data_IF_161397696244
#
_entry.id   IF_161397696244
#
_cell.length_a   1.000
_cell.length_b   1.000
_cell.length_c   1.000
_cell.angle_alpha   90.00
_cell.angle_beta   90.00
_cell.angle_gamma   90.00
#
_symmetry.space_group_name_H-M   'P 1'
#
loop_
_entity.id
_entity.type
_entity.pdbx_description
1 polymer ?
#
# COMPACT_ATOMS: atom_id res chain seq x y z
N UNK A 1 16.87 9.44 -0.20
CA UNK A 1 17.13 10.87 -1.03
C UNK A 1 17.68 11.90 -1.27
N UNK A 2 18.98 11.69 -1.00
CA UNK A 2 19.52 12.94 -0.16
C UNK A 2 19.69 13.99 -0.93
N UNK A 3 19.73 15.47 -0.60
CA UNK A 3 20.33 16.83 -0.84
C UNK A 3 21.50 16.97 -1.42
N UNK A 4 21.76 16.08 -2.23
CA UNK A 4 23.31 16.04 -2.73
C UNK A 4 23.85 17.33 -4.05
N UNK A 5 25.00 17.93 -4.14
CA UNK A 5 25.52 18.87 -5.06
C UNK A 5 25.69 18.09 -6.54
N UNK A 6 25.39 17.44 -6.54
CA UNK A 6 25.58 16.22 -8.22
C UNK A 6 24.13 16.01 -8.94
N UNK A 7 24.44 16.51 -10.31
CA UNK A 7 23.21 16.81 -11.11
C UNK A 7 23.15 15.38 -11.59
N UNK A 8 22.44 14.66 -11.12
CA UNK A 8 22.37 13.38 -11.84
C UNK A 8 20.89 13.01 -12.65
N UNK A 9 20.61 12.56 -13.86
CA UNK A 9 19.60 12.90 -14.53
C UNK A 9 18.60 12.28 -13.85
N UNK A 10 18.45 11.25 -12.66
CA UNK A 10 17.71 11.12 -12.56
C UNK A 10 17.54 11.38 -10.37
N UNK A 11 16.77 11.94 -10.25
CA UNK A 11 16.92 12.69 -8.95
C UNK A 11 16.21 11.98 -7.53
N UNK A 12 15.26 11.34 -8.17
CA UNK A 12 14.83 10.12 -7.28
C UNK A 12 13.70 9.60 -7.74
N UNK A 13 12.94 8.48 -7.48
CA UNK A 13 11.86 7.72 -7.60
C UNK A 13 10.84 7.77 -6.57
N UNK A 14 9.43 7.49 -7.49
CA UNK A 14 8.48 7.13 -7.35
C UNK A 14 8.24 5.59 -6.86
N UNK A 15 7.14 5.41 -6.31
CA UNK A 15 6.64 3.98 -6.02
C UNK A 15 5.46 3.60 -5.47
N UNK A 16 4.62 2.41 -6.48
CA UNK A 16 3.37 2.07 -5.42
C UNK A 16 3.74 0.92 -4.53
N UNK A 17 3.04 0.84 -3.31
CA UNK A 17 3.43 -0.39 -2.72
C UNK A 17 1.74 -0.49 -2.15
N UNK A 18 1.16 -1.32 -1.87
CA UNK A 18 0.35 -2.02 -1.09
C UNK A 18 0.66 -1.93 0.00
N UNK A 19 -0.62 -0.91 0.96
CA UNK A 19 -0.22 -0.28 2.07
C UNK A 19 -0.39 -1.59 3.17
N UNK A 20 -1.34 -2.71 2.41
CA UNK A 20 -1.70 -3.69 3.80
C UNK A 20 -0.97 -4.60 4.04
N UNK A 21 -0.28 -4.70 2.43
CA UNK A 21 0.48 -6.06 2.25
C UNK A 21 1.83 -6.24 2.40
N UNK A 22 2.58 -4.76 2.00
CA UNK A 22 3.39 -4.26 1.67
C UNK A 22 4.41 -5.22 0.42
N UNK A 23 3.42 -5.33 -0.35
CA UNK A 23 4.14 -5.58 -1.77
C UNK A 23 4.51 -4.29 -2.92
N UNK A 24 5.61 -4.29 -3.62
CA UNK A 24 5.65 -3.13 -4.25
C UNK A 24 4.83 -3.46 -5.39
N UNK A 25 3.92 -2.77 -5.94
CA UNK A 25 3.44 -2.82 -7.31
C UNK A 25 4.03 -3.18 -8.30
N UNK A 26 3.41 -4.01 -10.01
CA UNK A 26 4.34 -4.09 -11.00
C UNK A 26 3.60 -3.16 -12.03
N UNK A 27 4.81 -2.58 -12.45
CA UNK A 27 4.87 -0.96 -13.41
C UNK A 27 4.14 -0.11 -12.61
N UNK A 28 4.74 -0.41 -11.24
CA UNK A 28 4.35 0.79 -10.24
C UNK A 28 5.50 1.45 -10.00
N UNK A 29 6.84 1.45 -10.78
CA UNK A 29 7.99 2.34 -10.27
C UNK A 29 8.32 3.41 -11.41
N UNK A 30 8.66 4.67 -11.09
CA UNK A 30 8.68 5.86 -11.88
C UNK A 30 10.19 6.76 -11.53
N UNK A 31 10.70 6.89 -12.11
CA UNK A 31 12.34 8.21 -12.17
C UNK A 31 11.75 9.45 -11.96
N UNK A 32 12.13 9.93 -11.09
CA UNK A 32 11.83 11.25 -10.84
C UNK A 32 13.46 12.49 -11.93
N UNK A 33 12.52 13.33 -13.25
CA UNK A 33 13.39 13.86 -13.56
C UNK A 33 14.25 15.57 -12.77
N UNK A 34 12.93 15.93 -12.08
CA UNK A 34 13.41 16.89 -10.91
C UNK A 34 12.37 16.79 -10.20
N UNK A 35 12.67 16.63 -8.82
CA UNK A 35 11.83 16.31 -8.04
C UNK A 35 10.58 15.84 -8.06
N UNK A 36 9.95 15.40 -6.94
CA UNK A 36 8.56 15.50 -7.06
C UNK A 36 7.63 16.07 -7.73
N UNK A 37 6.64 15.24 -8.89
CA UNK A 37 5.57 15.88 -9.54
C UNK A 37 4.37 15.51 -9.78
N UNK A 38 3.30 15.60 -9.11
CA UNK A 38 1.95 15.07 -9.69
C UNK A 38 1.72 14.56 -11.10
N UNK A 39 2.38 14.93 -12.23
CA UNK A 39 2.29 14.14 -13.55
C UNK A 39 3.56 12.73 -13.42
N UNK A 40 4.44 12.67 -12.38
CA UNK A 40 4.87 11.55 -12.45
C UNK A 40 4.19 10.44 -11.49
N UNK A 41 3.46 11.03 -10.17
CA UNK A 41 2.68 10.00 -9.29
C UNK A 41 2.17 9.69 -10.22
N UNK A 42 0.76 10.46 -10.88
CA UNK A 42 -0.19 10.41 -11.97
C UNK A 42 0.32 9.32 -12.94
N UNK A 43 1.26 8.92 -13.15
CA UNK A 43 1.90 8.31 -14.34
C UNK A 43 2.08 7.09 -13.38
N UNK A 44 2.76 7.48 -12.64
CA UNK A 44 2.78 5.85 -11.38
C UNK A 44 1.62 5.05 -10.99
N UNK A 45 0.52 6.04 -10.64
CA UNK A 45 -0.96 5.38 -10.12
C UNK A 45 -1.53 4.42 -11.52
N UNK A 46 -1.58 5.86 -12.57
CA UNK A 46 -2.14 4.52 -14.25
C UNK A 46 -1.50 3.47 -14.62
N UNK A 47 -0.05 3.94 -14.76
CA UNK A 47 0.77 2.37 -14.81
C UNK A 47 0.27 1.69 -14.13
N UNK A 48 0.71 1.46 -12.81
CA UNK A 48 0.62 0.55 -11.18
C UNK A 48 -0.66 -0.18 -10.99
N UNK A 49 -1.27 0.70 -11.53
CA UNK A 49 -3.22 0.04 -10.93
C UNK A 49 -3.55 -0.59 -12.20
N UNK A 50 -2.88 -0.41 -13.63
CA UNK A 50 -3.97 -1.09 -14.77
C UNK A 50 -4.75 -2.57 -14.52
N UNK A 51 -3.38 -3.36 -13.59
CA UNK A 51 -4.58 -4.88 -13.11
C UNK A 51 -5.70 -4.79 -12.29
N UNK A 52 -5.98 -3.52 -12.02
CA UNK A 52 -6.69 -3.50 -10.98
C UNK A 52 -7.67 -2.44 -10.71
N UNK A 53 -7.99 -2.05 -12.23
CA UNK A 53 -8.89 -1.32 -12.43
C UNK A 53 -10.57 -1.24 -12.42
N UNK A 54 -10.81 -2.67 -12.26
CA UNK A 54 -11.90 -3.18 -11.72
C UNK A 54 -12.54 -3.29 -10.60
N UNK A 55 -11.96 -3.18 -9.74
CA UNK A 55 -11.72 -2.72 -8.17
C UNK A 55 -13.05 -2.39 -7.60
N UNK A 56 -14.02 -2.51 -6.54
CA UNK A 56 -15.35 -2.02 -6.16
C UNK A 56 -15.20 -0.94 -5.50
N UNK A 57 -13.63 -0.74 -5.11
CA UNK A 57 -12.90 0.79 -3.91
C UNK A 57 -11.27 0.16 -3.99
N UNK A 58 -10.50 1.53 -4.26
CA UNK A 58 -9.54 1.73 -4.04
C UNK A 58 -9.36 2.62 -3.38
N UNK A 59 -8.27 2.34 -2.36
CA UNK A 59 -7.57 3.59 -1.34
C UNK A 59 -6.56 4.18 -1.46
N UNK A 60 -6.57 5.63 -2.10
CA UNK A 60 -5.47 6.05 -2.24
C UNK A 60 -4.80 6.47 -0.94
N UNK A 61 -3.24 6.06 -0.82
CA UNK A 61 -2.77 6.68 0.39
C UNK A 61 -1.34 7.05 0.15
N UNK A 62 -1.54 8.87 0.21
CA UNK A 62 -0.16 9.79 -0.02
C UNK A 62 0.14 10.29 1.12
N UNK A 63 0.96 11.34 1.24
CA UNK A 63 1.31 12.12 2.30
C UNK A 63 0.56 13.33 1.98
N UNK A 64 0.57 13.64 0.88
CA UNK A 64 -0.01 14.95 0.42
C UNK A 64 -1.43 14.94 -0.42
N UNK A 65 -2.37 13.65 -0.14
CA UNK A 65 -3.47 13.62 -0.50
C UNK A 65 -4.25 14.60 -0.84
N UNK A 66 -4.40 15.30 0.79
CA UNK A 66 -5.89 16.31 0.55
C UNK A 66 -5.24 17.50 -0.56
N UNK A 67 -4.00 17.85 -1.07
CA UNK A 67 -3.20 18.51 -2.29
C UNK A 67 -3.65 17.86 -3.49
N UNK A 68 -3.02 16.88 -3.95
CA UNK A 68 -3.14 15.98 -4.93
C UNK A 68 -4.08 15.72 -5.49
N UNK A 69 -5.27 15.22 -4.56
CA UNK A 69 -6.61 14.57 -4.87
C UNK A 69 -7.53 16.10 -5.26
N UNK A 70 -7.35 17.23 -5.03
CA UNK A 70 -8.10 18.62 -5.70
C UNK A 70 -8.23 18.41 -7.54
N UNK A 71 -7.10 18.22 -7.65
CA UNK A 71 -7.22 18.22 -9.34
C UNK A 71 -6.63 16.60 -9.57
N UNK A 72 -6.98 15.96 -9.15
CA UNK A 72 -6.95 14.68 -10.20
C UNK A 72 -7.87 14.17 -10.80
N UNK A 73 -9.20 14.55 -11.20
CA UNK A 73 -9.77 14.57 -12.05
C UNK A 73 -9.64 15.14 -13.09
N UNK A 74 -9.23 16.57 -13.01
CA UNK A 74 -8.65 17.08 -13.97
C UNK A 74 -7.19 16.61 -14.69
N UNK A 75 -6.38 16.67 -13.99
CA UNK A 75 -5.48 15.31 -14.28
C UNK A 75 -5.71 14.14 -15.34
N UNK A 76 -6.59 13.34 -14.76
CA UNK A 76 -7.12 12.28 -15.27
C UNK A 76 -7.44 12.59 -16.73
N UNK A 77 -8.69 13.67 -16.88
CA UNK A 77 -9.25 13.93 -17.84
C UNK A 77 -8.13 14.90 -18.98
N UNK A 78 -6.84 15.69 -18.34
CA UNK A 78 -6.31 15.59 -19.51
C UNK A 78 -5.00 14.75 -19.94
N UNK A 79 -5.15 13.75 -19.41
CA UNK A 79 -4.57 12.12 -19.26
C UNK A 79 -5.18 11.59 -20.75
N UNK A 80 -7.23 11.53 -20.84
CA UNK A 80 -7.35 11.37 -21.61
C UNK A 80 -7.01 11.61 -22.99
N UNK A 81 -6.65 12.96 -22.91
CA UNK A 81 -7.05 13.65 -24.29
C UNK A 81 -5.14 12.89 -25.31
N UNK A 82 -4.47 12.74 -24.18
CA UNK A 82 -3.41 12.25 -24.73
C UNK A 82 -2.75 10.25 -24.73
N UNK A 83 -4.16 9.89 -24.69
CA UNK A 83 -3.96 8.35 -24.17
C UNK A 83 -3.20 7.92 -25.30
N UNK A 84 -3.38 7.90 -26.48
CA UNK A 84 -3.27 7.35 -28.05
C UNK A 84 -1.88 7.65 -27.73
N UNK A 85 -0.95 8.41 -27.25
CA UNK A 85 0.55 7.90 -26.70
C UNK A 85 1.04 7.38 -26.03
N UNK A 86 0.49 6.79 -24.59
CA UNK A 86 0.71 5.26 -24.00
C UNK A 86 0.26 4.61 -24.71
N UNK A 87 1.41 3.47 -25.03
CA UNK A 87 0.80 2.14 -25.31
C UNK A 87 0.57 1.33 -24.40
N UNK A 88 1.14 1.69 -23.66
CA UNK A 88 0.94 0.01 -22.19
C UNK A 88 -0.76 0.75 -20.93
N UNK A 89 -1.08 2.37 -21.05
CA UNK A 89 -1.82 2.61 -20.56
C UNK A 89 -3.73 2.30 -21.12
N UNK A 90 -4.42 1.20 -20.89
CA UNK A 90 -5.75 0.56 -21.30
C UNK A 90 -7.12 1.23 -20.84
N UNK A 91 -6.94 1.77 -19.33
CA UNK A 91 -7.66 2.70 -19.29
C UNK A 91 -7.14 3.89 -17.88
N UNK A 92 -8.06 4.95 -17.96
CA UNK A 92 -7.50 6.31 -17.07
C UNK A 92 -8.88 6.17 -16.35
N UNK A 93 -9.94 5.25 -16.11
CA UNK A 93 -11.10 5.96 -15.55
C UNK A 93 -10.62 4.65 -14.70
N UNK A 94 -10.35 5.52 -13.15
CA UNK A 94 -10.01 4.54 -11.75
C UNK A 94 -11.38 4.05 -11.16
N UNK A 95 -10.95 2.89 -10.15
CA UNK A 95 -12.50 2.44 -9.31
C UNK A 95 -12.82 3.60 -8.66
N UNK A 96 -14.05 3.85 -7.73
CA UNK A 96 -14.44 4.37 -6.76
C UNK A 96 -13.13 5.10 -5.98
N UNK A 97 -12.70 5.65 -5.24
CA UNK A 97 -11.13 5.92 -5.38
C UNK A 97 -11.52 6.81 -4.03
N UNK A 98 -11.09 6.39 -2.85
CA UNK A 98 -10.98 7.10 -1.22
C UNK A 98 -9.51 7.44 -1.09
N UNK A 99 -9.60 8.85 -0.66
CA UNK A 99 -8.04 9.59 -0.75
C UNK A 99 -7.75 9.56 0.65
N UNK A 100 -6.46 9.23 1.42
CA UNK A 100 -6.06 9.69 2.68
C UNK A 100 -4.54 9.62 2.63
N UNK A 101 -4.29 10.22 3.66
CA UNK A 101 -3.03 10.07 4.34
C UNK A 101 -2.19 9.75 5.54
N UNK A 102 -1.60 8.70 5.53
CA UNK A 102 -1.23 8.01 6.49
C UNK A 102 -0.93 8.40 7.85
N UNK A 103 -1.21 8.28 9.01
CA UNK A 103 -1.38 8.32 10.47
C UNK A 103 -0.26 9.41 10.79
N UNK A 104 0.79 9.22 10.62
CA UNK A 104 1.84 9.89 10.98
C UNK A 104 2.01 10.73 10.90
N UNK A 105 1.79 11.31 9.43
CA UNK A 105 1.87 12.29 8.35
C UNK A 105 0.36 13.64 8.56
N UNK A 106 -0.36 12.53 8.73
CA UNK A 106 -1.78 13.40 8.84
C UNK A 106 -1.83 14.43 9.83
N UNK A 107 -0.99 14.33 11.01
CA UNK A 107 -0.89 15.33 12.06
C UNK A 107 -0.16 16.45 12.18
N UNK A 108 0.59 16.53 10.57
CA UNK A 108 1.12 17.38 10.29
C UNK A 108 0.46 18.65 9.26
N UNK A 109 -1.05 18.14 8.83
CA UNK A 109 -2.14 18.42 7.82
C UNK A 109 -2.88 19.69 8.85
N UNK A 110 -3.54 20.21 8.11
CA UNK A 110 -4.87 21.27 8.99
C UNK A 110 -5.83 20.20 9.67
N UNK A 111 -6.34 21.19 10.44
CA UNK A 111 -7.43 20.55 11.29
C UNK A 111 -8.11 19.38 10.31
N UNK A 112 -9.04 19.90 9.37
CA UNK A 112 -9.64 19.25 8.37
C UNK A 112 -9.85 18.15 7.49
N UNK A 113 -8.67 18.48 7.82
CA UNK A 113 -7.43 16.88 6.89
C UNK A 113 -7.48 15.84 8.05
N UNK A 114 -7.61 16.00 9.34
CA UNK A 114 -7.75 14.71 10.43
C UNK A 114 -9.16 13.81 9.99
N UNK A 115 -10.02 14.78 9.75
CA UNK A 115 -11.76 14.25 9.16
C UNK A 115 -12.11 13.62 8.11
N UNK A 116 -10.93 14.31 6.78
CA UNK A 116 -11.27 13.90 5.57
C UNK A 116 -10.56 12.53 5.09
N UNK A 117 -9.53 12.99 5.55
CA UNK A 117 -8.61 12.01 4.84
C UNK A 117 -7.73 10.98 5.86
N UNK A 118 -8.30 10.98 7.04
CA UNK A 118 -7.40 10.46 8.23
C UNK A 118 -8.23 8.60 7.65
N UNK A 119 -6.77 7.77 7.94
CA UNK A 119 -6.95 6.76 7.26
C UNK A 119 -8.16 5.56 8.50
N UNK A 120 -8.67 6.20 9.93
CA UNK A 120 -9.57 6.14 10.66
C UNK A 120 -10.67 5.77 10.49
N UNK A 121 -11.18 7.14 9.24
CA UNK A 121 -12.70 7.54 9.44
C UNK A 121 -12.95 6.54 8.34
N UNK A 122 -11.75 6.52 7.11
CA UNK A 122 -12.59 5.93 5.99
C UNK A 122 -12.92 4.59 5.86
N UNK A 123 -13.38 4.27 5.08
CA UNK A 123 -14.33 3.33 4.89
C UNK A 123 -13.62 1.96 3.89
N UNK A 124 -13.23 0.89 4.19
CA UNK A 124 -12.44 0.05 3.81
C UNK A 124 -11.07 0.16 4.02
N UNK A 125 -10.38 0.72 5.04
CA UNK A 125 -8.72 0.71 5.48
C UNK A 125 -8.47 -0.33 6.51
N UNK A 126 -9.38 -0.54 7.27
CA UNK A 126 -9.25 -1.50 8.20
C UNK A 126 -7.60 -0.61 9.34
N UNK A 127 -7.09 -1.81 9.71
CA UNK A 127 -6.06 -1.34 10.61
C UNK A 127 -4.83 -1.16 10.52
N UNK A 128 -4.95 -0.60 8.65
CA UNK A 128 -3.91 0.38 8.26
C UNK A 128 -2.82 1.67 8.71
N UNK A 129 -1.78 1.32 8.93
CA UNK A 129 -0.92 2.70 9.38
C UNK A 129 -0.76 3.57 7.55
N UNK A 130 -0.57 2.84 6.68
CA UNK A 130 -0.27 3.75 5.73
C UNK A 130 1.40 3.90 5.66
N UNK A 131 2.37 3.19 6.54
CA UNK A 131 4.00 3.30 6.53
C UNK A 131 4.52 1.92 6.10
N UNK A 132 3.60 1.32 5.22
CA UNK A 132 4.71 0.10 3.82
C UNK A 132 5.55 1.17 3.74
N UNK A 133 4.92 2.40 2.69
CA UNK A 133 5.89 3.10 1.69
C UNK A 133 7.44 2.95 2.58
N UNK A 134 7.40 4.06 3.50
CA UNK A 134 8.68 4.18 4.35
C UNK A 134 9.51 3.26 4.22
N UNK A 135 8.37 1.93 5.03
CA UNK A 135 9.42 0.31 5.36
C UNK A 135 10.02 0.06 3.94
N UNK A 136 9.50 0.22 2.91
CA UNK A 136 10.18 -0.41 1.61
C UNK A 136 11.20 0.73 1.64
N UNK A 137 10.94 2.12 1.45
CA UNK A 137 12.10 2.97 0.95
C UNK A 137 13.38 2.66 2.58
N UNK A 138 13.13 2.55 3.38
CA UNK A 138 13.99 2.34 4.45
C UNK A 138 15.41 1.63 4.15
N UNK A 139 14.89 -0.49 3.07
CA UNK A 139 15.58 -1.06 2.65
C UNK A 139 16.24 -0.54 1.15
N UNK A 140 15.45 0.32 0.78
CA UNK A 140 15.86 0.91 -0.94
C UNK A 140 17.23 2.15 -0.65
N UNK A 141 17.37 2.51 0.37
CA UNK A 141 18.13 3.46 0.68
C UNK A 141 19.40 3.14 0.69
N UNK A 142 19.73 1.67 0.99
CA UNK A 142 21.35 1.43 0.42
C UNK A 142 21.79 1.30 -0.60
N UNK A 143 20.59 1.36 -1.46
CA UNK A 143 20.81 1.48 -3.10
C UNK A 143 21.24 3.09 -3.53
N UNK A 144 20.88 4.03 -2.92
CA UNK A 144 21.16 5.31 -3.07
C UNK A 144 22.24 5.55 -3.94
N UNK A 145 23.09 5.78 -3.19
CA UNK A 145 24.95 5.76 -3.39
C UNK A 145 25.10 4.84 -4.87
N UNK A 146 24.89 3.02 -4.81
CA UNK A 146 25.57 2.98 -5.88
C UNK A 146 24.47 3.58 -7.31
N UNK A 147 23.43 3.18 -6.85
CA UNK A 147 22.48 3.56 -8.40
C UNK A 147 22.90 5.04 -8.94
N UNK A 148 23.73 5.67 -7.97
CA UNK A 148 23.74 7.01 -8.70
C UNK A 148 24.59 6.93 -9.94
N UNK A 149 26.15 6.02 -9.62
CA UNK A 149 26.85 5.66 -10.92
C UNK A 149 26.33 4.34 -11.88
N UNK A 150 25.31 3.83 -11.97
CA UNK A 150 25.18 2.79 -12.57
C UNK A 150 24.43 3.55 -14.02
N UNK A 151 24.94 2.79 -15.16
CA UNK A 151 24.28 3.06 -16.15
C UNK A 151 22.70 3.20 -16.10
N UNK A 152 21.94 3.47 -17.02
CA UNK A 152 20.02 3.55 -16.92
C UNK A 152 19.70 2.22 -16.93
N UNK A 153 20.25 1.37 -17.94
CA UNK A 153 19.26 0.28 -17.83
C UNK A 153 19.55 -0.33 -16.71
N UNK A 154 20.95 -0.92 -16.16
CA UNK A 154 21.57 -1.29 -14.93
C UNK A 154 20.57 -1.09 -13.68
N UNK A 155 20.83 0.08 -13.52
CA UNK A 155 20.01 0.25 -12.38
C UNK A 155 18.76 0.47 -12.27
N UNK A 156 18.05 0.02 -14.03
CA UNK A 156 16.65 -0.48 -13.37
C UNK A 156 16.79 -2.02 -13.05
N UNK A 157 17.44 -2.74 -14.03
CA UNK A 157 17.39 -3.83 -13.44
C UNK A 157 17.64 -4.75 -11.64
N UNK A 158 18.47 -2.91 -11.19
CA UNK A 158 19.30 -3.55 -9.88
C UNK A 158 17.82 -3.36 -8.79
N UNK A 159 17.37 -1.96 -9.10
CA UNK A 159 16.00 -1.65 -7.94
C UNK A 159 15.20 -2.60 -8.50
N UNK A 160 14.59 -3.45 -9.88
CA UNK A 160 13.81 -4.46 -10.21
C UNK A 160 13.96 -5.65 -9.54
N UNK A 161 15.33 -6.09 -9.44
CA UNK A 161 15.79 -7.35 -8.67
C UNK A 161 15.26 -7.23 -7.31
N UNK A 162 15.60 -5.93 -6.69
CA UNK A 162 15.29 -6.12 -4.95
C UNK A 162 14.14 -5.58 -4.87
N UNK A 163 13.02 -5.23 -5.75
CA UNK A 163 11.29 -5.15 -5.35
C UNK A 163 11.27 -6.59 -5.79
N UNK A 164 11.56 -7.34 -6.57
CA UNK A 164 10.93 -8.62 -6.27
C UNK A 164 11.75 -9.86 -5.64
N UNK A 165 12.57 -9.28 -4.93
CA UNK A 165 13.04 -10.53 -3.83
C UNK A 165 12.32 -9.64 -2.61
N UNK A 166 12.21 -8.70 -2.48
CA UNK A 166 11.35 -8.13 -0.90
C UNK A 166 9.62 -8.71 -1.40
N UNK A 167 9.28 -8.42 -2.78
CA UNK A 167 7.79 -9.52 -2.60
C UNK A 167 7.72 -10.90 -2.63
N UNK A 168 8.94 -11.40 -3.21
CA UNK A 168 9.10 -13.02 -2.94
C UNK A 168 9.48 -12.93 -1.50
N UNK A 169 10.49 -12.55 -0.42
CA UNK A 169 10.11 -12.35 0.80
C UNK A 169 9.30 -12.29 1.68
N UNK A 170 8.23 -11.38 0.78
CA UNK A 170 7.11 -11.48 1.45
C UNK A 170 5.92 -12.12 1.58
N UNK A 171 6.15 -13.04 0.10
CA UNK A 171 5.35 -14.07 0.26
C UNK A 171 5.48 -15.09 1.00
N UNK A 172 6.42 -15.36 1.12
CA UNK A 172 6.76 -16.74 1.96
C UNK A 172 7.15 -16.17 3.10
N UNK A 173 7.05 -14.85 3.54
CA UNK A 173 6.71 -14.53 5.07
C UNK A 173 4.95 -14.67 5.75
N UNK A 174 4.07 -14.43 4.68
CA UNK A 174 2.41 -14.71 4.72
C UNK A 174 2.48 -16.22 4.88
N UNK A 175 3.27 -16.95 4.50
CA UNK A 175 3.00 -18.45 4.83
C UNK A 175 3.25 -18.86 5.97
N UNK A 176 4.40 -18.53 6.36
CA UNK A 176 4.95 -18.79 7.87
C UNK A 176 3.97 -18.36 8.91
N UNK A 177 2.73 -17.24 8.42
CA UNK A 177 1.85 -16.88 9.80
C UNK A 177 0.74 -17.75 9.99
N UNK A 178 0.38 -18.57 8.56
CA UNK A 178 -0.71 -19.48 8.37
C UNK A 178 -0.16 -20.52 9.13
N UNK A 179 0.78 -21.17 9.01
CA UNK A 179 1.54 -22.22 9.58
C UNK A 179 1.63 -22.41 11.08
N UNK A 180 1.76 -21.09 11.67
CA UNK A 180 1.54 -21.35 13.69
C UNK A 180 0.11 -20.53 13.89
N UNK A 181 -0.83 -20.05 13.15
CA UNK A 181 -2.08 -19.72 13.76
C UNK A 181 -2.43 -21.25 13.19
N UNK A 182 -2.72 -22.02 12.37
CA UNK A 182 -3.50 -23.30 12.21
C UNK A 182 -2.99 -24.48 13.13
N UNK A 183 -1.90 -23.94 13.92
CA UNK A 183 -1.20 -25.08 14.83
C UNK A 183 -2.11 -24.43 16.42
N UNK A 184 -2.46 -23.38 16.33
CA UNK A 184 -3.03 -22.68 17.67
C UNK A 184 -4.91 -22.94 17.56
N UNK A 185 -5.71 -23.03 16.19
CA UNK A 185 -6.47 -23.23 16.09
C UNK A 185 -7.37 -24.62 15.78
N UNK A 186 -6.36 -25.29 16.25
CA UNK A 186 -7.03 -27.19 16.76
C UNK A 186 -7.57 -26.88 17.84
N UNK A 187 -8.17 -26.30 18.45
CA UNK A 187 -9.60 -26.53 19.19
C UNK A 187 -11.01 -25.59 19.14
N UNK A 188 -11.44 -26.08 17.93
CA UNK A 188 -12.87 -25.76 17.21
C UNK A 188 -13.65 -26.90 18.49
N UNK A 189 -13.96 -25.96 19.60
CA UNK A 189 -15.11 -26.40 20.12
C UNK A 189 -16.01 -27.64 19.66
N UNK A 190 -16.40 -28.58 20.06
CA UNK A 190 -17.93 -29.33 19.90
C UNK A 190 -18.58 -28.73 20.71
N UNK A 191 -19.69 -28.12 19.69
CA UNK A 191 -21.32 -27.59 20.74
C UNK A 191 -22.04 -29.03 20.08
N UNK A 192 -22.90 -29.34 21.34
CA UNK A 192 -23.95 -30.17 21.79
C UNK A 192 -25.22 -29.59 22.72
N UNK A 193 -26.02 -29.04 22.22
CA UNK A 193 -26.88 -28.56 22.98
C UNK A 193 -27.88 -29.78 23.35
N UNK A 194 -28.52 -29.88 24.47
CA UNK A 194 -29.53 -30.31 25.31
C UNK A 194 -30.33 -29.96 26.68
N UNK A 195 -31.21 -29.73 26.82
CA UNK A 195 -31.82 -28.84 27.58
C UNK A 195 -32.83 -29.62 28.52
N UNK A 196 -32.41 -28.83 29.96
CA UNK A 196 -33.70 -28.97 31.01
C UNK A 196 -33.90 -30.20 32.33
N UNK A 197 -34.10 -29.11 33.18
CA UNK A 197 -34.18 -29.56 34.49
C UNK A 197 -34.39 -30.69 34.70
N UNK A 198 -34.15 -31.30 36.19
CA UNK A 198 -34.79 -31.96 37.17
C UNK A 198 -34.24 -31.83 39.01
N UNK A 199 -34.76 -31.41 39.64
CA UNK A 199 -34.78 -31.36 41.09
C UNK A 199 -34.68 -33.02 41.74
N UNK A 200 -34.58 -32.40 43.01
CA UNK A 200 -34.75 -33.44 44.29
C UNK A 200 -33.74 -34.94 44.71
N UNK A 201 -33.10 -34.66 45.58
CA UNK A 201 -32.61 -35.72 46.59
C UNK A 201 -32.03 -36.75 46.55
N UNK A 202 -31.24 -37.19 47.10
CA UNK A 202 -31.02 -38.63 48.33
C UNK A 202 -29.31 -38.09 49.33
N UNK A 203 -29.37 -37.89 50.05
CA UNK A 203 -29.32 -39.07 51.59
C UNK A 203 -28.19 -38.86 52.39
N UNK A 204 -28.13 -38.44 53.73
CA UNK A 204 -27.91 -39.11 54.51
C UNK A 204 -26.09 -39.58 55.02
N UNK A 205 -25.78 -38.86 56.00
CA UNK A 205 -25.00 -39.32 56.87
C UNK A 205 -23.22 -38.89 56.57
N UNK A 206 -22.35 -38.38 57.75
CA UNK A 206 -22.62 -39.29 59.10
C UNK A 206 -21.51 -38.20 59.63
N UNK A 207 -21.81 -37.83 60.91
CA UNK A 207 -21.39 -37.37 62.43
C UNK A 207 -20.60 -36.13 62.46
#
# INVERSE_FOLDING_TARGET
MGYGGHWSKVSGMVGLICARHMFVLPAGGVDLQKGERFANVDFTMLSGLQPWMDLLLHISGYDINCQYSINFDKRMAKVRDHLDEFVSIGSVHFPDTEHGVGKLHEQMHCALCHFLFSFYLLPGVGMTDGKAAERVWAVLNALEAPTQEMSVGHRHDVINDHHSDMNVRQVHSLGMFECCCYRRLAILTFHSTRSCNKAHESSRSKS
#
